data_IF_513846667834
#
_entry.id   IF_513846667834
#
_cell.length_a   1.000
_cell.length_b   1.000
_cell.length_c   1.000
_cell.angle_alpha   90.00
_cell.angle_beta   90.00
_cell.angle_gamma   90.00
#
_symmetry.space_group_name_H-M   'P 1'
#
loop_
_entity.id
_entity.type
_entity.pdbx_description
1 polymer ?
#
# COMPACT_ATOMS: atom_id res chain seq x y z
N UNK A 1 -28.11 -38.74 -34.74
CA UNK A 1 -28.63 -37.81 -34.19
C UNK A 1 -28.93 -38.53 -32.44
N UNK A 2 -28.56 -38.24 -31.54
CA UNK A 2 -28.98 -38.86 -30.05
C UNK A 2 -29.57 -38.28 -29.63
N UNK A 3 -30.38 -39.44 -28.44
CA UNK A 3 -31.11 -39.27 -27.31
C UNK A 3 -31.89 -41.01 -27.16
N UNK A 4 -31.27 -41.33 -25.64
CA UNK A 4 -31.61 -42.21 -24.99
C UNK A 4 -30.83 -42.87 -23.90
N UNK A 5 -31.22 -43.05 -22.45
CA UNK A 5 -31.03 -42.51 -21.60
C UNK A 5 -30.02 -43.53 -20.94
N UNK A 6 -29.43 -43.10 -19.20
CA UNK A 6 -29.44 -43.46 -18.14
C UNK A 6 -30.26 -45.68 -17.79
N UNK A 7 -29.09 -46.26 -17.37
CA UNK A 7 -29.29 -46.78 -15.80
C UNK A 7 -28.06 -47.60 -15.21
N UNK A 8 -28.32 -47.47 -14.01
CA UNK A 8 -27.45 -48.21 -12.91
C UNK A 8 -27.05 -49.66 -13.09
N UNK A 9 -25.90 -50.48 -12.76
CA UNK A 9 -26.31 -51.99 -11.80
C UNK A 9 -24.92 -52.37 -11.66
N UNK A 10 -24.61 -52.43 -10.04
CA UNK A 10 -23.90 -53.39 -9.87
C UNK A 10 -23.43 -55.01 -9.74
N UNK A 11 -22.10 -55.55 -9.71
CA UNK A 11 -21.74 -56.99 -9.25
C UNK A 11 -20.49 -57.21 -7.92
N UNK A 12 -21.25 -57.58 -7.50
CA UNK A 12 -20.48 -58.48 -6.20
C UNK A 12 -19.48 -59.70 -6.34
N UNK A 13 -18.77 -59.85 -5.80
CA UNK A 13 -18.23 -61.77 -5.25
C UNK A 13 -16.73 -61.73 -5.69
N UNK A 14 -16.22 -62.32 -5.12
CA UNK A 14 -16.41 -63.32 -3.92
C UNK A 14 -15.29 -63.52 -3.02
N UNK A 15 -15.98 -63.65 -1.72
CA UNK A 15 -14.97 -64.48 -0.69
C UNK A 15 -14.69 -66.08 -0.47
N UNK A 16 -13.34 -66.18 -0.49
CA UNK A 16 -13.61 -67.71 0.50
C UNK A 16 -11.90 -68.41 0.85
N UNK A 17 -12.50 -68.37 2.21
CA UNK A 17 -11.08 -68.69 3.28
C UNK A 17 -10.50 -70.55 3.13
N UNK A 18 -9.18 -70.20 3.54
CA UNK A 18 -8.82 -71.94 4.14
C UNK A 18 -7.94 -71.46 5.10
N UNK A 19 -7.72 -71.95 6.76
CA UNK A 19 -7.06 -72.06 7.60
C UNK A 19 -6.22 -73.06 7.58
N UNK A 20 -4.67 -73.15 8.10
CA UNK A 20 -4.12 -73.69 9.01
C UNK A 20 -2.60 -73.07 9.56
N UNK A 21 -2.51 -73.77 10.93
CA UNK A 21 -1.55 -73.32 11.54
C UNK A 21 -0.65 -74.17 12.37
N UNK A 22 0.64 -74.93 12.42
CA UNK A 22 1.29 -74.35 13.89
C UNK A 22 2.72 -74.06 13.59
N UNK A 23 2.81 -73.25 14.81
CA UNK A 23 3.15 -73.47 16.22
C UNK A 23 5.12 -73.69 15.86
N UNK A 24 5.52 -72.57 16.83
CA UNK A 24 7.22 -72.67 17.18
C UNK A 24 6.70 -71.59 18.43
N UNK A 25 7.88 -72.00 19.58
CA UNK A 25 7.42 -71.41 20.90
C UNK A 25 8.94 -70.78 21.68
N UNK A 26 8.03 -69.58 22.66
CA UNK A 26 9.03 -69.26 23.27
C UNK A 26 10.14 -68.53 23.25
N UNK A 27 10.44 -67.02 23.76
CA UNK A 27 10.90 -67.34 25.07
C UNK A 27 10.87 -65.53 25.32
N UNK A 28 10.53 -65.34 26.34
CA UNK A 28 10.79 -64.06 27.42
C UNK A 28 11.02 -62.76 27.18
N UNK A 29 10.65 -61.28 27.52
CA UNK A 29 9.90 -61.69 29.15
C UNK A 29 9.56 -59.68 29.77
N UNK A 30 8.83 -59.67 30.09
CA UNK A 30 8.24 -58.57 31.07
C UNK A 30 8.62 -57.11 30.44
N UNK A 31 7.40 -56.48 30.33
CA UNK A 31 7.02 -54.96 30.23
C UNK A 31 7.23 -54.50 32.09
N UNK A 32 8.44 -53.67 32.47
CA UNK A 32 8.26 -52.34 32.53
C UNK A 32 9.30 -51.39 32.68
N UNK A 33 9.77 -50.24 32.66
CA UNK A 33 10.06 -49.37 32.79
C UNK A 33 9.54 -47.76 32.47
N UNK A 34 9.22 -47.34 33.36
CA UNK A 34 9.21 -46.01 34.24
C UNK A 34 9.11 -44.73 33.56
N UNK A 35 8.41 -43.85 33.85
CA UNK A 35 8.71 -42.54 33.11
C UNK A 35 9.44 -41.62 33.74
N UNK A 36 10.53 -41.31 32.61
CA UNK A 36 11.42 -40.39 32.61
C UNK A 36 11.79 -39.00 31.35
N UNK A 37 11.83 -37.96 31.39
CA UNK A 37 11.56 -37.21 30.10
C UNK A 37 12.62 -37.63 28.95
N UNK A 38 11.55 -37.33 27.67
CA UNK A 38 12.16 -37.03 26.64
C UNK A 38 11.39 -35.57 26.33
N UNK A 39 11.81 -34.71 26.35
CA UNK A 39 11.20 -33.27 26.00
C UNK A 39 10.41 -33.57 24.43
N UNK A 40 9.00 -33.46 24.43
CA UNK A 40 8.80 -32.99 23.20
C UNK A 40 8.69 -31.10 22.83
N UNK A 41 10.02 -30.93 22.41
CA UNK A 41 10.11 -29.72 21.81
C UNK A 41 8.82 -29.62 20.61
N UNK A 42 7.45 -29.20 21.78
CA UNK A 42 6.62 -28.48 21.21
C UNK A 42 7.56 -27.29 20.01
N UNK A 43 8.14 -26.91 19.27
CA UNK A 43 8.15 -25.29 18.96
C UNK A 43 7.04 -24.79 19.22
N UNK A 44 6.70 -24.02 20.27
CA UNK A 44 6.40 -23.00 20.16
C UNK A 44 6.58 -21.90 18.94
N UNK A 45 5.77 -22.18 18.44
CA UNK A 45 5.63 -20.80 17.26
C UNK A 45 5.91 -19.44 18.07
N UNK A 46 6.64 -18.81 18.26
CA UNK A 46 7.02 -17.66 19.30
C UNK A 46 6.22 -17.09 18.22
N UNK A 47 4.90 -16.20 18.50
CA UNK A 47 3.97 -15.35 18.48
C UNK A 47 5.02 -14.04 18.08
N UNK A 48 5.42 -13.43 16.60
CA UNK A 48 7.01 -12.89 16.82
C UNK A 48 5.66 -11.46 17.32
N UNK A 49 6.49 -10.64 18.30
CA UNK A 49 5.91 -9.63 19.00
C UNK A 49 5.78 -8.44 17.90
N UNK A 50 4.20 -8.31 17.97
CA UNK A 50 3.78 -7.14 17.45
C UNK A 50 4.25 -5.65 16.91
N UNK A 51 5.53 -5.76 17.77
CA UNK A 51 6.03 -4.12 16.97
C UNK A 51 7.15 -4.33 16.42
N UNK A 52 7.69 -5.68 16.90
CA UNK A 52 8.82 -6.33 15.58
C UNK A 52 8.57 -6.35 14.07
N UNK A 53 6.97 -6.79 14.07
CA UNK A 53 6.61 -7.09 12.96
C UNK A 53 6.01 -5.73 12.25
N UNK A 54 6.23 -5.00 13.04
CA UNK A 54 5.57 -3.42 12.52
C UNK A 54 6.91 -3.23 11.84
N UNK A 55 7.77 -2.93 12.73
CA UNK A 55 9.12 -2.48 12.48
C UNK A 55 9.76 -3.46 11.18
N UNK A 56 9.78 -4.85 10.93
CA UNK A 56 9.68 -5.37 9.91
C UNK A 56 9.23 -5.10 8.60
N UNK A 57 7.69 -4.78 8.42
CA UNK A 57 7.04 -4.21 7.48
C UNK A 57 7.30 -2.68 6.84
N UNK A 58 7.67 -2.26 8.01
CA UNK A 58 8.26 -0.24 8.07
C UNK A 58 9.83 -0.29 7.29
N UNK A 59 10.61 -1.22 7.55
CA UNK A 59 11.84 -1.33 6.99
C UNK A 59 11.47 -2.00 5.59
N UNK A 60 10.80 -3.14 5.50
CA UNK A 60 10.55 -3.64 4.07
C UNK A 60 9.94 -2.45 2.70
N UNK A 61 9.13 -1.56 3.20
CA UNK A 61 8.84 -0.11 2.78
C UNK A 61 9.94 0.65 3.19
N UNK A 62 11.25 0.85 3.86
CA UNK A 62 12.32 1.31 3.64
C UNK A 62 12.20 2.82 4.81
N UNK A 63 11.20 2.24 5.21
CA UNK A 63 10.95 4.05 6.66
C UNK A 63 11.92 3.26 7.89
N UNK A 64 12.01 4.58 8.51
CA UNK A 64 12.68 4.28 10.01
C UNK A 64 11.81 4.44 10.49
N UNK A 65 12.25 3.42 11.79
CA UNK A 65 11.00 3.25 12.84
C UNK A 65 11.07 4.41 13.95
N UNK A 66 12.43 5.39 14.07
CA UNK A 66 12.60 6.30 15.08
C UNK A 66 11.91 7.47 15.33
N UNK A 67 10.80 8.02 14.37
CA UNK A 67 9.65 8.76 14.74
C UNK A 67 8.74 8.18 14.06
N UNK A 68 7.96 7.30 14.44
CA UNK A 68 6.24 6.98 13.87
C UNK A 68 5.87 7.30 14.75
N UNK A 69 4.47 7.33 14.85
CA UNK A 69 3.35 7.71 15.49
C UNK A 69 1.96 6.66 15.45
N UNK A 70 1.92 6.20 16.24
CA UNK A 70 1.10 4.58 16.60
C UNK A 70 -0.20 4.97 17.11
N UNK A 71 -1.06 4.82 16.12
CA UNK A 71 -2.96 5.28 16.87
C UNK A 71 -3.74 4.33 16.54
N UNK A 72 -3.97 3.46 17.08
CA UNK A 72 -4.95 1.87 17.18
C UNK A 72 -4.19 1.26 15.81
N UNK A 73 -5.20 1.34 14.66
CA UNK A 73 -4.31 1.05 13.25
C UNK A 73 -3.64 1.76 12.45
N UNK A 74 -3.61 2.99 12.58
CA UNK A 74 -2.41 3.88 12.11
C UNK A 74 -1.28 3.97 12.59
N UNK A 75 -0.75 3.86 11.56
CA UNK A 75 0.91 4.37 11.53
C UNK A 75 0.92 5.59 11.07
N UNK A 76 1.47 6.72 11.29
CA UNK A 76 2.00 7.85 10.81
C UNK A 76 3.50 7.87 10.84
N UNK A 77 4.19 8.07 9.55
CA UNK A 77 5.61 8.26 9.32
C UNK A 77 6.15 9.18 8.54
N UNK A 78 7.32 10.11 8.87
CA UNK A 78 7.25 10.90 8.21
C UNK A 78 6.36 12.44 8.42
N UNK A 79 5.34 12.44 9.15
CA UNK A 79 4.78 13.23 9.62
C UNK A 79 3.33 13.69 9.16
N UNK A 80 3.30 12.96 7.83
CA UNK A 80 2.26 13.15 6.30
C UNK A 80 1.88 11.51 5.57
N UNK A 81 2.78 10.58 6.36
CA UNK A 81 2.15 9.58 5.42
C UNK A 81 1.59 8.06 6.31
N UNK A 82 0.39 8.03 6.11
CA UNK A 82 -0.65 7.05 6.73
C UNK A 82 -0.19 5.80 6.27
N UNK A 83 0.20 4.80 7.04
CA UNK A 83 -0.18 3.64 6.57
C UNK A 83 -1.30 3.07 8.07
N UNK A 84 -1.53 1.67 7.48
CA UNK A 84 -2.33 1.05 8.04
C UNK A 84 -1.76 0.08 8.77
N UNK A 85 -1.85 -0.68 10.06
CA UNK A 85 -1.08 -1.68 10.25
C UNK A 85 -2.25 -3.26 9.95
N UNK A 86 -3.34 -3.50 9.63
CA UNK A 86 -4.30 -4.52 9.32
C UNK A 86 -3.93 -4.39 7.80
N UNK A 87 -3.10 -3.29 6.69
CA UNK A 87 -3.08 -3.66 5.75
C UNK A 87 -1.33 -3.99 5.77
N UNK A 88 -0.46 -3.41 6.66
CA UNK A 88 0.91 -3.65 6.24
C UNK A 88 1.42 -4.95 7.36
N UNK A 89 0.57 -5.74 7.49
CA UNK A 89 0.80 -6.63 8.35
C UNK A 89 -0.54 -7.89 7.99
N UNK A 90 -1.20 -7.59 6.95
CA UNK A 90 -1.90 -8.85 5.88
C UNK A 90 -1.40 -9.93 5.76
N UNK A 91 -0.72 -11.10 6.04
CA UNK A 91 0.10 -12.20 5.84
C UNK A 91 -0.98 -12.86 5.20
N UNK A 92 -1.83 -12.76 4.54
CA UNK A 92 -2.93 -13.88 3.81
C UNK A 92 -3.05 -13.16 2.11
N UNK A 93 -2.33 -11.98 2.21
CA UNK A 93 -2.12 -11.24 0.55
C UNK A 93 -0.37 -11.66 0.82
N UNK A 94 0.57 -12.04 -0.66
CA UNK A 94 1.17 -12.90 -0.48
C UNK A 94 2.21 -11.48 -0.43
N UNK A 95 2.86 -10.86 0.75
CA UNK A 95 3.81 -9.65 0.77
C UNK A 95 2.85 -8.50 0.45
N UNK A 96 3.15 -7.61 1.47
CA UNK A 96 3.12 -6.32 1.15
C UNK A 96 4.27 -5.51 0.47
N UNK A 97 5.15 -6.94 0.55
CA UNK A 97 6.61 -6.98 0.08
C UNK A 97 6.52 -7.02 -1.14
N UNK A 98 6.09 -6.20 -2.16
CA UNK A 98 6.29 -6.96 -3.85
C UNK A 98 8.09 -6.95 -4.32
N UNK A 99 8.58 -8.50 -4.31
CA UNK A 99 9.55 -8.42 -4.59
C UNK A 99 10.03 -8.11 -6.41
N UNK A 100 9.37 -7.64 -6.54
CA UNK A 100 9.37 -7.22 -8.22
C UNK A 100 9.18 -5.53 -8.58
N UNK A 101 10.04 -5.07 -9.31
CA UNK A 101 10.43 -3.76 -9.54
C UNK A 101 8.71 -4.18 -10.31
N UNK A 102 7.53 -3.00 -10.71
CA UNK A 102 6.56 -2.66 -11.36
C UNK A 102 5.01 -3.81 -10.94
N UNK A 103 4.48 -3.69 -9.77
CA UNK A 103 3.02 -3.95 -9.99
C UNK A 103 2.61 -2.98 -10.24
N UNK A 104 1.70 -3.23 -11.50
CA UNK A 104 0.75 -2.28 -12.52
C UNK A 104 -0.11 -1.82 -11.34
N UNK A 105 -0.56 -0.28 -11.41
CA UNK A 105 -1.69 0.14 -10.07
C UNK A 105 -2.80 -0.21 -10.72
N UNK A 106 -3.79 -1.16 -9.70
CA UNK A 106 -4.97 -1.84 -9.85
C UNK A 106 -5.67 -1.35 -11.38
N UNK A 107 -5.97 -2.39 -11.74
CA UNK A 107 -6.81 -1.97 -13.07
C UNK A 107 -7.96 -0.71 -12.85
N UNK A 108 -9.06 -1.07 -11.78
CA UNK A 108 -9.83 -0.40 -11.31
C UNK A 108 -9.47 1.26 -11.37
N UNK A 109 -8.59 1.93 -10.63
CA UNK A 109 -7.67 2.44 -10.11
C UNK A 109 -7.14 3.51 -11.58
N UNK A 110 -6.99 2.95 -12.44
CA UNK A 110 -6.38 3.64 -13.97
C UNK A 110 -7.74 4.14 -14.38
N UNK A 111 -8.88 3.80 -14.13
CA UNK A 111 -9.86 5.12 -14.26
C UNK A 111 -10.51 6.27 -13.13
N UNK A 112 -9.78 6.66 -12.42
CA UNK A 112 -9.85 7.29 -10.93
C UNK A 112 -11.09 8.42 -10.57
N UNK A 113 -11.88 7.83 -9.66
CA UNK A 113 -12.64 8.40 -9.66
C UNK A 113 -12.39 8.80 -8.14
N UNK A 114 -12.44 10.39 -7.75
CA UNK A 114 -12.27 11.30 -6.64
C UNK A 114 -13.53 11.28 -6.36
N UNK A 115 -13.86 11.34 -4.94
CA UNK A 115 -14.95 12.09 -3.52
C UNK A 115 -14.05 13.37 -3.02
N UNK A 116 -14.38 14.88 -3.39
CA UNK A 116 -13.91 15.73 -2.99
C UNK A 116 -14.76 16.07 -2.23
N UNK A 117 -15.29 16.13 -0.28
CA UNK A 117 -16.15 16.36 0.56
C UNK A 117 -16.16 17.64 -0.08
N UNK A 118 -17.70 18.01 -0.48
CA UNK A 118 -18.55 19.65 -0.70
C UNK A 118 -18.55 20.64 0.76
N UNK A 119 -18.43 21.66 1.29
CA UNK A 119 -18.54 22.60 2.49
C UNK A 119 -20.14 21.77 2.49
N UNK A 120 -20.33 21.50 3.89
CA UNK A 120 -21.46 21.57 4.85
C UNK A 120 -20.84 22.10 6.20
N UNK A 121 -21.56 23.34 6.29
CA UNK A 121 -21.66 23.94 7.71
C UNK A 121 -20.32 24.27 7.82
N UNK A 122 -18.94 24.38 8.78
CA UNK A 122 -17.62 24.26 8.58
C UNK A 122 -17.13 23.16 8.72
N UNK A 123 -17.75 22.36 7.93
CA UNK A 123 -17.26 21.41 7.36
C UNK A 123 -16.53 21.10 5.71
N UNK A 124 -15.84 20.19 5.39
CA UNK A 124 -15.66 20.05 4.05
C UNK A 124 -15.07 21.52 3.32
N UNK A 125 -15.13 21.39 1.86
CA UNK A 125 -14.28 22.49 0.85
C UNK A 125 -15.28 23.10 -0.24
N UNK A 126 -15.12 24.91 -0.13
CA UNK A 126 -15.73 26.09 -0.78
C UNK A 126 -15.39 25.31 -2.21
N UNK A 127 -16.38 25.65 -3.10
CA UNK A 127 -16.51 25.53 -4.44
C UNK A 127 -15.24 25.91 -5.20
N UNK A 128 -14.40 26.94 -4.69
CA UNK A 128 -13.35 27.66 -5.41
C UNK A 128 -12.01 26.43 -4.53
N UNK A 129 -12.33 25.62 -3.43
CA UNK A 129 -11.31 25.27 -2.71
C UNK A 129 -11.22 24.02 -3.82
N UNK A 130 -12.04 23.72 -3.74
CA UNK A 130 -12.81 22.13 -4.97
C UNK A 130 -11.90 22.50 -6.04
N UNK A 131 -12.03 23.48 -6.92
CA UNK A 131 -11.25 23.87 -7.99
C UNK A 131 -9.78 23.85 -8.15
N UNK A 132 -9.35 24.22 -6.87
CA UNK A 132 -8.00 24.27 -6.80
C UNK A 132 -7.49 22.95 -6.27
N UNK A 133 -8.60 21.94 -5.33
CA UNK A 133 -7.86 20.51 -5.47
C UNK A 133 -8.03 19.85 -6.59
N UNK A 134 -9.02 20.00 -7.37
CA UNK A 134 -8.80 19.64 -8.99
C UNK A 134 -7.99 19.87 -9.63
N UNK A 135 -7.62 20.92 -9.67
CA UNK A 135 -6.43 21.68 -10.35
C UNK A 135 -5.20 21.29 -10.27
N UNK A 136 -4.35 20.53 -8.50
CA UNK A 136 -3.80 20.17 -7.94
C UNK A 136 -3.64 18.55 -8.25
N UNK A 137 -4.32 17.87 -8.76
CA UNK A 137 -4.92 16.64 -9.10
C UNK A 137 -4.44 15.98 -9.89
N UNK A 138 -5.25 17.18 -11.41
CA UNK A 138 -4.93 17.18 -12.72
C UNK A 138 -3.12 17.50 -12.65
N UNK A 139 -2.87 17.68 -12.22
CA UNK A 139 -1.51 18.21 -12.19
C UNK A 139 -0.50 16.60 -12.96
N UNK A 140 -1.16 15.61 -12.16
CA UNK A 140 -0.43 14.35 -12.73
C UNK A 140 -1.12 13.77 -13.89
N UNK A 141 -1.95 14.06 -14.43
CA UNK A 141 -2.59 14.14 -15.54
C UNK A 141 -1.70 15.03 -16.58
N UNK A 142 -1.53 16.49 -16.36
CA UNK A 142 -1.37 17.27 -17.48
C UNK A 142 0.39 17.25 -17.73
N UNK A 143 1.11 16.35 -16.85
CA UNK A 143 2.40 16.43 -17.07
C UNK A 143 3.12 15.44 -17.16
N UNK A 144 2.64 14.06 -17.69
CA UNK A 144 3.45 13.32 -18.03
C UNK A 144 2.79 11.81 -18.68
N UNK A 145 1.72 11.86 -19.12
CA UNK A 145 1.27 10.82 -19.60
C UNK A 145 1.09 11.07 -21.63
N UNK A 146 1.75 9.67 -22.39
CA UNK A 146 1.81 9.95 -23.75
C UNK A 146 0.08 9.32 -23.81
N UNK A 147 -0.97 9.31 -24.94
CA UNK A 147 -2.10 9.11 -24.44
C UNK A 147 -2.18 7.43 -24.54
N UNK A 148 -1.55 6.52 -23.88
CA UNK A 148 -1.28 5.05 -24.36
C UNK A 148 -0.97 4.12 -23.00
N UNK A 149 -0.28 5.24 -21.83
CA UNK A 149 -0.03 4.98 -20.18
C UNK A 149 0.01 5.62 -19.40
N UNK A 150 -0.89 5.51 -18.58
CA UNK A 150 -1.35 6.54 -17.48
C UNK A 150 -2.29 6.15 -16.75
N UNK A 151 -3.01 7.27 -15.44
CA UNK A 151 -4.28 7.08 -15.21
C UNK A 151 -5.18 7.86 -16.50
N UNK A 152 -5.96 6.62 -16.83
CA UNK A 152 -6.77 6.60 -18.58
C UNK A 152 -7.88 7.77 -17.90
N UNK A 153 -8.15 8.24 -17.28
CA UNK A 153 -8.83 9.38 -16.74
C UNK A 153 -8.91 9.57 -14.95
N UNK A 154 -9.02 10.87 -14.95
CA UNK A 154 -9.93 11.43 -13.50
C UNK A 154 -11.45 11.67 -13.56
N UNK A 155 -11.87 11.67 -12.36
CA UNK A 155 -13.30 11.59 -12.54
C UNK A 155 -13.43 12.09 -11.17
N UNK A 156 -14.46 13.38 -10.87
CA UNK A 156 -14.82 14.05 -9.76
C UNK A 156 -16.15 13.73 -8.96
N UNK A 157 -16.61 13.22 -8.21
CA UNK A 157 -17.75 13.58 -7.17
C UNK A 157 -17.99 14.06 -6.56
N UNK A 158 -18.86 14.88 -5.79
CA UNK A 158 -19.48 15.15 -4.67
C UNK A 158 -20.04 14.30 -3.67
N UNK A 159 -20.40 13.69 -4.61
CA UNK A 159 -21.67 12.62 -3.70
C UNK A 159 -20.92 11.54 -2.62
N UNK A 160 -20.65 11.27 -1.81
CA UNK A 160 -20.02 10.08 -1.10
C UNK A 160 -20.22 8.74 -1.43
N UNK A 161 -21.83 8.93 -1.75
CA UNK A 161 -22.49 7.72 -1.78
C UNK A 161 -22.07 6.79 -2.71
N UNK A 162 -21.61 7.39 -4.32
CA UNK A 162 -20.84 7.48 -5.07
C UNK A 162 -19.60 6.18 -5.11
N UNK A 163 -19.13 5.16 -5.68
CA UNK A 163 -18.05 4.49 -5.76
C UNK A 163 -16.81 5.25 -6.09
N UNK A 164 -15.92 5.19 -5.14
CA UNK A 164 -14.72 6.04 -5.68
C UNK A 164 -13.44 5.35 -5.00
N UNK A 165 -12.24 5.86 -5.40
CA UNK A 165 -11.07 5.19 -5.66
C UNK A 165 -10.36 5.76 -4.01
N UNK A 166 -10.61 7.40 -4.27
CA UNK A 166 -9.60 8.88 -3.44
C UNK A 166 -10.91 9.25 -3.08
N UNK A 167 -10.72 9.24 -1.48
CA UNK A 167 -11.77 10.42 -0.43
C UNK A 167 -10.62 11.71 -0.31
N UNK A 168 -10.91 12.72 -0.58
CA UNK A 168 -10.30 14.24 0.07
C UNK A 168 -10.88 14.43 1.01
N UNK A 169 -10.69 14.97 2.16
CA UNK A 169 -11.30 14.91 3.22
C UNK A 169 -10.76 16.05 3.96
N UNK A 170 -11.43 17.12 4.86
CA UNK A 170 -10.72 17.60 5.91
C UNK A 170 -10.76 16.95 7.07
N UNK A 171 -9.33 17.06 7.95
CA UNK A 171 -9.24 16.30 9.13
C UNK A 171 -8.89 17.35 10.09
N UNK A 172 -8.83 17.01 11.38
CA UNK A 172 -8.28 17.98 12.63
C UNK A 172 -7.28 17.27 12.90
N UNK A 173 -5.94 17.80 12.14
CA UNK A 173 -4.42 17.58 12.24
C UNK A 173 -3.49 18.44 13.43
N UNK A 174 -2.66 18.32 13.70
CA UNK A 174 -1.81 19.42 14.81
C UNK A 174 -1.09 20.34 13.71
N UNK A 175 -1.49 22.04 14.01
CA UNK A 175 -0.88 23.19 13.95
C UNK A 175 0.10 22.64 12.97
N UNK A 176 1.08 22.48 13.11
CA UNK A 176 2.10 22.21 12.06
C UNK A 176 2.05 20.89 11.01
N UNK A 177 1.03 20.50 10.67
CA UNK A 177 0.55 19.56 9.49
C UNK A 177 -0.68 19.84 8.79
N UNK A 178 -0.30 19.86 7.59
CA UNK A 178 -1.10 20.86 6.69
C UNK A 178 -1.65 19.88 6.25
N UNK A 179 -1.12 18.28 5.43
CA UNK A 179 -2.05 17.12 5.20
C UNK A 179 -1.61 16.25 5.53
N UNK A 180 -2.33 15.43 5.68
CA UNK A 180 -1.65 13.72 5.56
C UNK A 180 -2.59 12.53 4.04
N UNK A 181 -1.65 11.96 3.73
CA UNK A 181 -2.36 11.01 2.83
C UNK A 181 -2.03 9.36 3.58
N UNK A 182 -2.98 9.03 3.31
CA UNK A 182 -2.65 7.04 2.92
C UNK A 182 -1.94 6.92 1.75
N UNK A 183 -1.13 6.10 2.68
CA UNK A 183 -0.33 5.17 1.26
C UNK A 183 -0.64 4.07 0.69
N UNK A 184 -0.23 4.07 -0.23
CA UNK A 184 -0.78 2.40 -1.36
C UNK A 184 -0.28 1.26 -0.21
N UNK A 185 -1.30 0.02 -1.10
CA UNK A 185 -1.12 -1.17 -0.46
C UNK A 185 -1.03 -1.71 -1.34
N UNK A 186 -0.32 -3.12 -1.60
CA UNK A 186 0.18 -3.98 -2.13
C UNK A 186 -1.16 -4.64 -2.78
N UNK A 187 -2.05 -5.49 -3.08
CA UNK A 187 -3.03 -6.13 -3.35
C UNK A 187 -2.90 -7.34 -4.67
N UNK A 188 -3.67 -8.66 -4.53
CA UNK A 188 -3.72 -9.37 -5.54
C UNK A 188 -4.80 -9.02 -6.55
N UNK A 189 -4.78 -8.73 -7.84
CA UNK A 189 -5.15 -7.79 -8.85
C UNK A 189 -5.67 -9.30 -10.01
N UNK A 190 -6.17 -9.91 -10.79
CA UNK A 190 -6.58 -10.59 -11.17
C UNK A 190 -5.38 -11.96 -11.47
N UNK A 191 -4.58 -11.94 -10.16
CA UNK A 191 -4.08 -13.36 -9.97
C UNK A 191 -2.49 -12.09 -9.92
N UNK A 192 -2.25 -11.18 -10.46
CA UNK A 192 -0.89 -10.90 -10.15
C UNK A 192 -1.08 -9.65 -9.13
N UNK A 193 0.11 -9.65 -8.47
CA UNK A 193 0.72 -8.11 -7.48
C UNK A 193 0.53 -6.67 -8.49
N UNK A 194 -0.71 -5.79 -7.53
CA UNK A 194 -0.71 -4.73 -7.75
C UNK A 194 -0.88 -4.17 -6.93
N UNK A 195 -1.19 -2.51 -7.18
CA UNK A 195 -1.03 -1.05 -6.29
C UNK A 195 -1.99 -1.17 -6.07
N UNK A 196 -2.29 -0.75 -5.20
CA UNK A 196 -3.97 0.27 -4.80
C UNK A 196 -3.40 0.99 -4.30
N UNK A 197 -3.98 2.05 -5.12
CA UNK A 197 -3.73 3.52 -4.84
C UNK A 197 -4.45 3.80 -2.96
N UNK A 198 -3.64 4.96 -2.24
CA UNK A 198 -4.32 5.16 -0.98
C UNK A 198 -5.77 5.82 -1.05
N UNK A 199 -6.40 5.57 -0.01
CA UNK A 199 -7.82 5.97 -0.28
C UNK A 199 -8.10 7.04 0.25
N UNK A 200 -7.28 7.67 1.21
CA UNK A 200 -7.70 8.99 1.91
C UNK A 200 -6.90 10.17 1.55
N UNK A 201 -6.86 11.42 1.21
CA UNK A 201 -6.19 12.61 1.38
C UNK A 201 -7.19 13.64 2.30
N UNK A 202 -6.36 13.56 3.65
CA UNK A 202 -6.49 14.46 4.33
C UNK A 202 -5.88 15.57 4.89
N UNK A 203 -7.11 16.59 4.73
CA UNK A 203 -6.31 18.21 4.41
C UNK A 203 -6.78 18.56 5.71
N UNK A 204 -5.73 19.47 6.79
CA UNK A 204 -5.95 20.12 7.91
C UNK A 204 -6.93 21.62 7.37
N UNK A 205 -8.28 21.56 7.39
CA UNK A 205 -9.07 22.57 7.01
C UNK A 205 -8.75 23.94 7.16
N UNK A 206 -8.22 23.83 8.62
CA UNK A 206 -7.72 25.18 9.62
C UNK A 206 -6.55 26.15 8.75
N UNK A 207 -5.60 25.32 8.45
CA UNK A 207 -4.39 25.84 7.78
C UNK A 207 -4.48 25.81 6.33
N UNK A 208 -5.35 24.94 5.44
CA UNK A 208 -5.73 24.84 4.21
C UNK A 208 -6.36 26.57 3.76
N UNK A 209 -7.71 26.75 4.56
CA UNK A 209 -8.04 27.98 4.32
C UNK A 209 -7.80 28.74 4.64
N UNK A 210 -7.32 29.20 6.08
CA UNK A 210 -6.73 30.87 6.34
C UNK A 210 -5.31 30.67 6.14
N UNK A 211 -4.46 30.18 6.00
CA UNK A 211 -3.01 29.99 5.87
C UNK A 211 -2.50 29.77 4.68
N UNK A 212 -3.15 29.28 4.28
CA UNK A 212 -2.69 29.35 2.37
C UNK A 212 -3.53 29.90 1.23
N UNK A 213 -2.71 30.29 0.42
CA UNK A 213 -3.22 30.75 -0.71
C UNK A 213 -2.92 29.61 -1.68
N UNK A 214 -3.79 29.90 -2.97
CA UNK A 214 -4.48 29.06 -3.89
C UNK A 214 -3.26 28.35 -4.71
N UNK A 215 -1.88 28.62 -4.65
CA UNK A 215 -0.42 28.15 -5.00
C UNK A 215 -0.59 27.28 -4.22
N UNK A 216 -0.16 27.58 -3.01
CA UNK A 216 0.34 26.52 -1.76
C UNK A 216 -0.68 25.99 -1.98
N UNK A 217 -2.15 26.04 -2.28
CA UNK A 217 -2.80 24.94 -1.95
C UNK A 217 -3.09 23.67 -3.08
N UNK A 218 -2.64 24.52 -3.76
CA UNK A 218 -1.88 23.24 -5.31
C UNK A 218 -1.18 22.44 -4.92
N UNK A 219 0.15 23.65 -4.34
CA UNK A 219 1.29 22.68 -3.95
C UNK A 219 1.20 20.91 -3.18
N UNK A 220 0.36 21.69 -1.63
CA UNK A 220 0.43 20.41 -0.83
C UNK A 220 -0.48 19.42 -0.96
N UNK A 221 -1.78 19.38 -2.02
CA UNK A 221 -2.38 18.87 -3.04
C UNK A 221 -1.56 18.11 -3.57
N UNK A 222 -0.80 18.71 -4.58
CA UNK A 222 0.33 17.59 -5.04
C UNK A 222 1.62 16.81 -4.86
N UNK A 223 1.58 17.13 -3.97
CA UNK A 223 2.49 16.34 -2.25
C UNK A 223 1.69 15.03 -1.80
N UNK A 224 0.31 15.92 -1.23
CA UNK A 224 -0.17 14.39 -1.07
C UNK A 224 -0.66 13.67 -1.41
N UNK A 225 -1.38 13.81 -2.91
CA UNK A 225 -1.96 12.92 -3.81
C UNK A 225 -0.51 12.01 -4.52
N UNK A 226 0.59 12.27 -4.58
CA UNK A 226 2.43 11.61 -4.49
C UNK A 226 2.04 10.88 -3.81
N UNK A 227 2.05 10.94 -2.54
CA UNK A 227 2.63 9.97 -1.16
C UNK A 227 1.13 8.63 -1.67
N UNK A 228 -0.27 9.23 -2.58
CA UNK A 228 -0.90 8.00 -2.39
C UNK A 228 -0.63 6.99 -3.20
N UNK A 229 0.11 7.80 -4.29
CA UNK A 229 0.88 6.98 -5.41
C UNK A 229 2.23 5.90 -5.06
N UNK A 230 2.97 6.35 -3.77
CA UNK A 230 3.66 5.61 -2.91
C UNK A 230 4.97 6.55 -3.11
N UNK A 231 5.18 8.07 -3.52
CA UNK A 231 6.09 8.85 -3.24
C UNK A 231 6.35 8.89 -1.78
N UNK A 232 7.78 9.23 -1.82
CA UNK A 232 8.38 9.37 -0.48
C UNK A 232 8.66 10.87 -0.28
N UNK A 233 9.35 11.45 0.85
CA UNK A 233 9.65 12.43 0.57
C UNK A 233 11.93 12.14 -0.22
N UNK A 234 11.98 13.55 -0.69
CA UNK A 234 13.12 13.01 -1.33
C UNK A 234 14.25 14.21 -0.89
N UNK A 235 14.19 14.92 0.47
CA UNK A 235 15.27 15.10 1.58
C UNK A 235 15.11 14.32 2.70
N UNK A 236 14.99 13.46 2.39
CA UNK A 236 14.82 11.81 3.76
C UNK A 236 16.77 11.83 4.28
N UNK A 237 16.70 10.85 5.15
CA UNK A 237 17.46 10.87 6.08
C UNK A 237 18.47 9.74 5.81
N UNK A 238 19.90 10.54 6.25
CA UNK A 238 21.12 9.68 5.51
C UNK A 238 21.58 8.04 5.88
N UNK A 239 20.09 7.71 6.90
CA UNK A 239 20.62 6.73 7.39
C UNK A 239 19.05 5.26 6.52
N UNK A 240 18.36 5.84 5.72
CA UNK A 240 17.61 5.53 5.05
C UNK A 240 17.64 4.34 3.57
N UNK A 241 17.10 3.68 3.24
CA UNK A 241 18.07 3.02 2.15
C UNK A 241 17.37 3.70 0.68
N UNK A 242 18.00 4.33 -0.32
CA UNK A 242 17.69 5.13 -1.53
C UNK A 242 16.64 3.78 -2.00
N UNK A 243 17.24 2.56 -2.32
CA UNK A 243 16.64 1.18 -2.57
C UNK A 243 17.09 0.02 -1.86
N UNK A 244 16.09 -0.62 -1.13
CA UNK A 244 16.52 -1.76 -0.26
C UNK A 244 15.91 -3.24 -0.71
N UNK A 245 15.85 -3.04 -2.12
CA UNK A 245 16.17 -3.88 -3.33
C UNK A 245 14.15 -4.38 -3.18
N UNK A 246 13.06 -4.04 -3.07
CA UNK A 246 12.26 -3.85 -2.64
C UNK A 246 11.73 -3.10 -1.53
N UNK A 247 10.56 -2.30 -1.05
CA UNK A 247 9.25 -2.41 -1.81
C UNK A 247 8.42 -1.20 -1.46
N UNK A 248 7.42 -1.06 -2.33
CA UNK A 248 5.92 -0.53 -1.73
C UNK A 248 6.18 1.43 -1.21
N UNK A 249 7.58 1.84 -1.14
CA UNK A 249 8.07 3.53 -1.14
C UNK A 249 9.17 3.70 -2.14
N UNK A 250 8.03 4.71 -3.03
CA UNK A 250 9.24 4.62 -3.87
C UNK A 250 9.90 6.24 -3.59
N UNK A 251 11.34 6.09 -3.49
CA UNK A 251 12.37 6.98 -3.12
C UNK A 251 11.97 6.88 -5.20
N UNK A 252 11.98 8.46 -5.35
CA UNK A 252 12.06 9.01 -6.55
C UNK A 252 12.91 8.98 -7.31
N UNK A 253 13.17 7.68 -8.06
CA UNK A 253 14.08 7.90 -9.15
C UNK A 253 15.17 8.78 -9.80
N UNK A 254 16.64 8.36 -9.45
CA UNK A 254 17.26 9.55 -9.68
C UNK A 254 17.29 10.56 -9.19
N UNK A 255 16.55 10.68 -7.64
CA UNK A 255 16.97 12.11 -6.47
C UNK A 255 18.36 11.21 -6.04
N UNK A 256 18.36 10.01 -5.23
CA UNK A 256 19.92 10.22 -4.86
C UNK A 256 19.45 9.98 -3.49
N UNK A 257 20.57 9.63 -2.69
CA UNK A 257 20.79 9.93 -1.25
C UNK A 257 21.66 10.81 -1.14
N UNK A 258 23.11 11.08 -1.47
CA UNK A 258 24.24 11.66 -1.26
C UNK A 258 24.58 12.68 -0.83
N UNK A 259 23.19 13.54 -0.40
CA UNK A 259 23.32 15.15 0.59
C UNK A 259 21.66 15.03 0.60
N UNK A 260 22.03 16.05 1.82
CA UNK A 260 20.62 15.98 2.85
C UNK A 260 19.18 16.68 2.71
N UNK A 261 19.44 17.35 0.82
CA UNK A 261 18.37 17.63 0.12
C UNK A 261 19.18 17.35 -1.18
N UNK A 262 18.93 16.55 -2.16
CA UNK A 262 19.61 16.13 -3.36
C UNK A 262 18.35 16.98 -4.51
N UNK A 263 17.75 17.17 -4.29
CA UNK A 263 16.28 17.69 -4.84
C UNK A 263 15.91 18.81 -4.06
N UNK A 264 16.64 19.96 -3.98
CA UNK A 264 15.23 20.96 -3.28
C UNK A 264 14.54 21.89 -3.93
N UNK A 265 14.26 21.26 -5.30
CA UNK A 265 13.06 22.09 -5.98
C UNK A 265 12.20 21.10 -5.96
N UNK A 266 11.88 19.47 -5.93
CA UNK A 266 11.31 18.44 -5.71
C UNK A 266 9.76 18.61 -4.65
N UNK A 267 8.69 18.75 -5.18
CA UNK A 267 7.50 18.92 -4.85
C UNK A 267 7.20 17.81 -3.44
N UNK A 268 8.08 16.80 -3.22
CA UNK A 268 8.10 15.35 -2.86
C UNK A 268 9.08 15.69 -1.34
N UNK A 269 9.49 17.26 -1.37
CA UNK A 269 10.14 17.41 0.03
C UNK A 269 9.20 17.64 1.55
N UNK A 270 9.90 16.78 2.63
CA UNK A 270 9.53 17.09 3.81
C UNK A 270 9.15 18.68 4.78
N UNK A 271 8.47 19.27 5.06
CA UNK A 271 8.18 20.18 5.71
C UNK A 271 7.74 20.93 5.01
N UNK A 272 7.15 21.15 4.04
CA UNK A 272 6.93 21.86 2.40
C UNK A 272 5.63 22.76 2.97
N UNK A 273 4.66 22.42 3.83
CA UNK A 273 4.15 23.66 4.15
C UNK A 273 3.75 25.07 3.66
N UNK A 274 3.17 25.20 3.21
CA UNK A 274 3.85 27.10 2.60
C UNK A 274 4.04 27.20 1.66
N UNK A 275 4.87 26.13 0.99
CA UNK A 275 5.60 25.94 -0.21
C UNK A 275 4.14 26.27 -1.16
N UNK A 276 5.15 27.20 -2.56
CA UNK A 276 3.91 27.54 -3.59
C UNK A 276 4.59 26.90 -4.94
N UNK A 277 3.09 26.50 -5.34
CA UNK A 277 3.41 25.42 -6.85
C UNK A 277 4.38 26.41 -7.46
N UNK A 278 5.31 25.51 -8.17
CA UNK A 278 6.02 26.19 -9.20
C UNK A 278 6.13 24.47 -10.19
N UNK A 279 5.87 23.96 -10.54
CA UNK A 279 5.89 22.96 -11.38
C UNK A 279 6.69 21.56 -10.60
N UNK A 280 6.74 20.13 -11.40
CA UNK A 280 7.50 19.14 -11.13
C UNK A 280 8.90 19.30 -11.34
N UNK A 281 10.05 19.00 -10.21
CA UNK A 281 11.19 18.42 -10.94
C UNK A 281 11.68 17.98 -11.54
N UNK A 282 12.45 18.09 -12.42
CA UNK A 282 12.60 16.74 -13.53
C UNK A 282 12.89 15.62 -12.80
N UNK A 283 13.20 14.92 -11.73
CA UNK A 283 13.37 14.37 -11.07
C UNK A 283 11.78 13.62 -10.39
N UNK A 284 10.93 14.53 -10.17
CA UNK A 284 9.82 14.05 -9.73
C UNK A 284 9.07 13.45 -11.06
N UNK A 285 8.85 14.47 -12.30
CA UNK A 285 8.26 13.89 -13.63
C UNK A 285 9.07 12.37 -13.75
N UNK A 286 10.52 12.40 -14.08
CA UNK A 286 10.68 10.79 -14.25
C UNK A 286 9.83 9.75 -13.37
N UNK A 287 9.77 10.12 -11.95
CA UNK A 287 9.36 9.13 -11.22
C UNK A 287 8.03 8.90 -11.00
N UNK A 288 7.10 10.11 -11.39
CA UNK A 288 5.67 9.74 -11.96
C UNK A 288 5.82 9.50 -13.37
N UNK A 289 6.27 9.52 -14.16
CA UNK A 289 6.71 8.52 -15.77
C UNK A 289 7.00 7.21 -14.93
N UNK A 290 7.44 6.75 -14.13
CA UNK A 290 8.14 5.39 -13.70
C UNK A 290 6.84 4.41 -13.44
N UNK A 291 6.42 5.07 -12.19
CA UNK A 291 5.26 4.65 -11.70
C UNK A 291 3.96 4.28 -12.74
N UNK A 292 4.30 5.40 -13.26
CA UNK A 292 2.45 4.98 -14.51
C UNK A 292 2.74 4.52 -15.87
N UNK A 293 3.94 4.43 -15.82
CA UNK A 293 4.32 4.08 -16.92
C UNK A 293 4.66 2.23 -17.32
N UNK A 294 4.96 1.30 -15.87
CA UNK A 294 5.17 0.06 -15.96
C UNK A 294 6.34 -0.09 -17.31
N UNK A 295 7.58 -0.06 -17.05
CA UNK A 295 8.38 0.58 -17.97
C UNK A 295 7.72 -0.60 -19.38
N UNK A 296 7.43 0.27 -20.32
CA UNK A 296 7.84 0.44 -21.95
C UNK A 296 9.28 0.43 -22.07
N UNK A 297 10.14 -0.82 -22.29
CA UNK A 297 11.42 -0.62 -22.65
C UNK A 297 12.19 0.90 -23.45
N UNK A 298 12.99 1.25 -22.71
CA UNK A 298 14.22 2.10 -23.48
C UNK A 298 14.15 2.08 -24.59
N UNK A 299 13.88 3.08 -25.87
CA UNK A 299 14.32 3.65 -26.61
C UNK A 299 14.29 5.06 -27.09
#
# INVERSE_FOLDING_TARGET
MICYPMYITNILSHMRKFIIIPLFASVLLFSNCSKDDQSKNAVEESAQDPDQLIKDGLKALGFNYDDVEINGDTIIVEGDIILYKSKLLDKTKPRQATTHAFPFIKYDDLFLKVYIQPQSGSTGFTSSEIAVIKSGINEFLSSNFPPTMGFFSITYTTNSADPHSVSVVQANLPSNVCGQADFPSAVIDNGFNAVQIGGNLRINIGQFRNNLNDSQRKFLIVHEFGHMLGFRHTNWRTDEPQYSGGYGAYGIPFTGNSSANPDPNSVFNSYTCGYSWNGFSDADIHSIKFITRGQTSSR
#
